data_IF_106368117297
#
_entry.id   IF_106368117297
#
_cell.length_a   1.000
_cell.length_b   1.000
_cell.length_c   1.000
_cell.angle_alpha   90.00
_cell.angle_beta   90.00
_cell.angle_gamma   90.00
#
_symmetry.space_group_name_H-M   'P 1'
#
loop_
_entity.id
_entity.type
_entity.pdbx_description
1 polymer ?
#
# COMPACT_ATOMS: atom_id res chain seq x y z
N UNK A 1 -4.87 -9.96 -1.06
CA UNK A 1 -4.51 -11.13 -1.62
C UNK A 1 -3.64 -12.18 -1.21
N UNK A 2 -3.09 -13.50 -2.11
CA UNK A 2 -2.09 -14.06 -0.91
C UNK A 2 -1.52 -14.57 -2.50
N UNK A 3 0.00 -14.35 -2.35
CA UNK A 3 1.10 -14.65 -3.70
C UNK A 3 0.87 -16.07 -4.00
N UNK A 4 0.77 -16.74 -3.05
CA UNK A 4 0.92 -18.48 -2.75
C UNK A 4 -0.50 -18.83 -3.94
N UNK A 5 -1.80 -18.23 -3.75
CA UNK A 5 -3.14 -18.49 -4.18
C UNK A 5 -3.45 -18.50 -5.30
N UNK A 6 -2.27 -16.85 -6.06
CA UNK A 6 -2.48 -16.61 -6.97
C UNK A 6 -0.84 -16.88 -8.18
N UNK A 7 -0.13 -17.80 -7.35
CA UNK A 7 0.56 -18.24 -8.02
C UNK A 7 0.31 -19.99 -8.50
N UNK A 8 -0.42 -20.39 -7.47
CA UNK A 8 -0.96 -21.46 -7.71
C UNK A 8 -1.87 -21.85 -8.81
N UNK A 9 -2.80 -20.81 -8.89
CA UNK A 9 -3.96 -20.86 -9.82
C UNK A 9 -3.51 -20.85 -11.19
N UNK A 10 -2.55 -19.59 -11.18
CA UNK A 10 -1.69 -19.53 -12.87
C UNK A 10 -1.40 -20.79 -13.55
N UNK A 11 -0.23 -22.09 -12.34
CA UNK A 11 0.37 -22.69 -12.75
C UNK A 11 -0.80 -23.95 -13.14
N UNK A 12 -2.24 -23.72 -12.66
CA UNK A 12 -3.11 -25.04 -12.43
C UNK A 12 -3.47 -24.56 -14.18
N UNK A 13 -3.29 -23.34 -14.90
CA UNK A 13 -3.63 -23.03 -15.80
C UNK A 13 -2.92 -23.14 -17.30
N UNK A 14 -1.68 -23.68 -16.91
CA UNK A 14 -0.36 -24.30 -17.55
C UNK A 14 0.87 -23.27 -17.87
N UNK A 15 0.61 -22.47 -16.79
CA UNK A 15 1.97 -21.22 -16.69
C UNK A 15 3.27 -22.10 -16.32
N UNK A 16 4.49 -21.54 -16.76
CA UNK A 16 5.48 -22.37 -16.01
C UNK A 16 5.94 -21.38 -14.75
N UNK A 17 6.89 -22.03 -13.95
CA UNK A 17 7.13 -21.76 -12.53
C UNK A 17 8.03 -20.15 -12.34
N UNK A 18 8.72 -20.40 -13.84
CA UNK A 18 10.03 -19.42 -13.81
C UNK A 18 9.12 -18.08 -15.16
N UNK A 19 7.65 -18.48 -15.46
CA UNK A 19 7.48 -17.00 -16.11
C UNK A 19 6.57 -16.70 -14.97
N UNK A 20 5.79 -16.95 -14.18
CA UNK A 20 4.28 -16.29 -13.41
C UNK A 20 5.04 -15.64 -12.76
N UNK A 21 5.88 -14.72 -12.49
CA UNK A 21 6.55 -13.03 -11.60
C UNK A 21 6.02 -12.16 -13.10
N UNK A 22 6.74 -12.83 -14.25
CA UNK A 22 5.83 -11.75 -15.59
C UNK A 22 4.20 -12.26 -15.80
N UNK A 23 4.25 -12.71 -15.23
CA UNK A 23 1.92 -13.07 -15.35
C UNK A 23 1.85 -12.28 -14.40
N UNK A 24 2.15 -12.66 -12.85
CA UNK A 24 1.30 -11.48 -12.21
C UNK A 24 1.76 -10.42 -12.53
N UNK A 25 2.67 -9.62 -13.01
CA UNK A 25 2.79 -8.28 -13.37
C UNK A 25 1.67 -7.69 -14.16
N UNK A 26 1.29 -8.67 -14.73
CA UNK A 26 0.55 -8.58 -16.21
C UNK A 26 -0.99 -8.82 -15.69
N UNK A 27 -0.98 -9.53 -14.68
CA UNK A 27 -2.25 -9.65 -13.81
C UNK A 27 -2.79 -8.72 -13.12
N UNK A 28 -1.86 -8.20 -12.21
CA UNK A 28 -1.73 -6.48 -11.67
C UNK A 28 -2.55 -5.39 -12.70
N UNK A 29 -2.29 -5.62 -13.80
CA UNK A 29 -2.77 -4.14 -14.65
C UNK A 29 -4.41 -4.82 -15.10
N UNK A 30 -5.10 -5.91 -14.89
CA UNK A 30 -6.36 -6.17 -14.83
C UNK A 30 -7.46 -5.40 -14.99
N UNK A 31 -7.17 -4.70 -13.46
CA UNK A 31 -8.77 -4.18 -13.56
C UNK A 31 -8.47 -2.86 -14.29
N UNK A 32 -7.53 -2.34 -14.99
CA UNK A 32 -7.02 -1.17 -16.17
C UNK A 32 -7.52 -1.39 -17.23
N UNK A 33 -6.67 -2.94 -17.66
CA UNK A 33 -6.42 -3.16 -19.35
C UNK A 33 -7.58 -4.60 -19.66
N UNK A 34 -8.64 -5.35 -18.76
CA UNK A 34 -9.41 -6.17 -18.70
C UNK A 34 -8.99 -7.21 -19.32
N UNK A 35 -10.22 -8.16 -19.71
CA UNK A 35 -9.00 -9.36 -19.76
C UNK A 35 -8.38 -9.84 -21.50
N UNK A 36 -9.14 -8.43 -22.27
CA UNK A 36 -8.30 -8.73 -23.92
C UNK A 36 -6.80 -8.01 -23.36
N UNK A 37 -6.80 -7.06 -23.03
CA UNK A 37 -5.25 -6.46 -22.49
C UNK A 37 -4.43 -7.51 -21.92
N UNK A 38 -5.05 -8.07 -20.63
CA UNK A 38 -4.10 -8.89 -20.40
C UNK A 38 -3.73 -10.35 -21.36
N UNK A 39 -4.32 -10.65 -22.29
CA UNK A 39 -4.69 -11.57 -23.39
C UNK A 39 -3.55 -10.89 -24.36
N UNK A 40 -3.55 -9.86 -24.68
CA UNK A 40 -2.48 -9.01 -25.73
C UNK A 40 -1.20 -9.13 -25.08
N UNK A 41 -1.01 -8.63 -24.29
CA UNK A 41 0.33 -8.13 -23.07
C UNK A 41 1.10 -10.08 -22.90
N UNK A 42 0.42 -10.39 -23.09
CA UNK A 42 1.07 -12.10 -22.39
C UNK A 42 1.40 -12.66 -23.71
N UNK A 43 0.68 -12.65 -24.98
CA UNK A 43 0.95 -12.81 -25.98
C UNK A 43 2.11 -12.30 -26.68
N UNK A 44 2.23 -10.63 -26.62
CA UNK A 44 3.12 -10.21 -27.24
C UNK A 44 4.82 -11.08 -25.96
N UNK A 45 4.10 -11.63 -24.66
CA UNK A 45 5.49 -12.14 -24.04
C UNK A 45 5.95 -13.71 -24.53
N UNK A 46 5.18 -14.15 -25.58
CA UNK A 46 5.47 -15.49 -26.24
C UNK A 46 5.13 -16.54 -25.38
N UNK A 47 4.06 -16.59 -24.25
CA UNK A 47 3.53 -17.29 -23.21
C UNK A 47 2.95 -18.29 -24.05
N UNK A 48 2.19 -19.86 -22.73
CA UNK A 48 1.45 -20.47 -23.67
C UNK A 48 0.19 -20.04 -24.47
N UNK A 49 -0.13 -20.13 -25.45
CA UNK A 49 -1.94 -19.35 -25.64
C UNK A 49 -2.61 -20.55 -24.76
N UNK A 50 -2.76 -21.43 -24.81
CA UNK A 50 -3.55 -22.57 -24.08
C UNK A 50 -3.88 -21.35 -22.65
N UNK A 51 -2.72 -21.38 -21.87
CA UNK A 51 -2.98 -20.84 -20.44
C UNK A 51 -3.48 -19.44 -20.54
N UNK A 52 -2.44 -18.58 -21.49
CA UNK A 52 -3.48 -17.35 -22.04
C UNK A 52 -4.95 -17.39 -22.02
N UNK A 53 -5.37 -17.98 -22.94
CA UNK A 53 -6.44 -18.36 -23.18
C UNK A 53 -7.19 -18.74 -21.74
N UNK A 54 -7.04 -19.29 -21.19
CA UNK A 54 -7.43 -19.91 -20.03
C UNK A 54 -7.40 -18.86 -18.86
N UNK A 55 -6.15 -18.47 -18.86
CA UNK A 55 -6.91 -16.74 -17.66
C UNK A 55 -7.64 -15.70 -18.28
N UNK A 56 -7.72 -15.46 -19.48
CA UNK A 56 -8.09 -14.45 -19.99
C UNK A 56 -10.00 -14.49 -19.97
N UNK A 57 -10.71 -15.78 -20.41
CA UNK A 57 -11.63 -16.99 -20.27
C UNK A 57 -11.99 -16.19 -18.33
N UNK A 58 -11.33 -16.89 -17.48
CA UNK A 58 -11.48 -16.60 -16.25
C UNK A 58 -11.48 -15.21 -15.67
N UNK A 59 -10.42 -14.42 -16.38
CA UNK A 59 -11.10 -12.83 -16.13
C UNK A 59 -12.68 -12.64 -16.60
N UNK A 60 -12.81 -13.11 -17.86
CA UNK A 60 -14.03 -12.59 -18.57
C UNK A 60 -15.67 -12.87 -17.79
N UNK A 61 -15.22 -14.45 -17.29
CA UNK A 61 -16.30 -14.51 -16.85
C UNK A 61 -16.44 -14.15 -15.41
N UNK A 62 -15.70 -12.66 -14.87
CA UNK A 62 -15.81 -12.10 -13.46
C UNK A 62 -15.80 -12.56 -12.33
N UNK A 63 -15.96 -14.09 -12.29
CA UNK A 63 -15.84 -14.87 -11.04
C UNK A 63 -14.63 -14.90 -10.41
N UNK A 64 -13.76 -13.79 -10.20
CA UNK A 64 -12.44 -14.02 -9.82
C UNK A 64 -12.34 -13.57 -8.29
N UNK A 65 -13.52 -14.48 -8.02
CA UNK A 65 -13.57 -14.30 -6.16
C UNK A 65 -12.49 -15.16 -5.57
N UNK A 66 -12.30 -15.04 -4.22
CA UNK A 66 -11.30 -15.95 -3.70
C UNK A 66 -11.46 -17.58 -3.71
N UNK A 67 -12.99 -17.72 -3.44
CA UNK A 67 -13.39 -18.99 -3.61
C UNK A 67 -13.10 -19.72 -5.13
N UNK A 68 -13.15 -19.04 -6.17
CA UNK A 68 -13.19 -19.48 -7.49
C UNK A 68 -11.19 -19.75 -7.76
N UNK A 69 -10.84 -18.85 -6.92
CA UNK A 69 -9.12 -18.95 -7.29
C UNK A 69 -8.89 -19.68 -6.24
N UNK A 70 -9.26 -19.94 -5.03
CA UNK A 70 -9.00 -21.24 -4.28
C UNK A 70 -9.13 -22.92 -4.67
N UNK A 71 -10.22 -22.99 -5.10
CA UNK A 71 -10.90 -24.26 -6.00
C UNK A 71 -9.77 -24.48 -7.00
N UNK A 72 -8.41 -23.51 -7.52
CA UNK A 72 -7.86 -24.08 -8.43
C UNK A 72 -5.71 -23.97 -7.86
N UNK A 73 -6.25 -23.69 -6.96
CA UNK A 73 -5.08 -23.80 -5.85
C UNK A 73 -4.71 -25.29 -4.96
N UNK A 74 -3.48 -25.41 -5.09
CA UNK A 74 -3.09 -27.37 -4.56
C UNK A 74 -3.50 -27.46 -3.20
N UNK A 75 -3.05 -25.78 -2.41
CA UNK A 75 -2.98 -26.26 -0.94
C UNK A 75 -4.40 -25.35 -0.93
N UNK A 76 -5.13 -26.17 -0.19
CA UNK A 76 -6.92 -24.87 0.57
C UNK A 76 -6.52 -24.35 1.50
N UNK A 77 -5.59 -24.49 2.25
CA UNK A 77 -5.19 -24.33 3.68
C UNK A 77 -4.92 -22.65 3.80
N UNK A 78 -4.44 -22.35 2.54
CA UNK A 78 -3.71 -21.12 2.17
C UNK A 78 -4.99 -20.26 1.81
N UNK A 79 -6.18 -20.67 1.30
CA UNK A 79 -7.27 -20.04 1.42
C UNK A 79 -8.15 -19.96 2.29
N UNK A 80 -7.74 -20.63 3.46
CA UNK A 80 -8.71 -20.83 4.59
C UNK A 80 -8.07 -19.73 5.40
N UNK A 81 -6.54 -19.91 5.84
CA UNK A 81 -5.93 -18.73 6.54
C UNK A 81 -6.38 -17.14 5.87
N UNK A 82 -6.31 -17.49 4.77
CA UNK A 82 -6.80 -15.37 4.02
C UNK A 82 -7.98 -15.53 4.81
N UNK A 83 -8.98 -16.08 4.25
CA UNK A 83 -10.65 -16.09 4.87
C UNK A 83 -10.54 -15.87 6.31
N UNK A 84 -9.93 -16.42 6.90
CA UNK A 84 -10.00 -16.17 8.74
C UNK A 84 -9.03 -14.71 8.83
N UNK A 85 -8.09 -14.27 8.05
CA UNK A 85 -7.38 -13.38 8.35
C UNK A 85 -8.44 -11.92 7.94
N UNK A 86 -9.19 -12.08 6.57
CA UNK A 86 -10.00 -11.08 6.01
C UNK A 86 -11.71 -10.97 7.33
N UNK A 87 -11.92 -12.38 7.68
CA UNK A 87 -13.08 -12.22 8.80
C UNK A 87 -12.95 -11.63 9.74
N UNK A 88 -11.45 -11.59 10.91
CA UNK A 88 -10.93 -11.62 11.76
C UNK A 88 -10.47 -9.52 11.49
N UNK A 89 -10.02 -9.16 10.40
CA UNK A 89 -9.65 -8.21 10.49
C UNK A 89 -11.05 -7.08 10.15
N UNK A 90 -12.13 -7.24 9.38
CA UNK A 90 -13.18 -6.78 9.31
C UNK A 90 -14.14 -6.79 10.32
N UNK A 91 -14.12 -7.90 11.89
CA UNK A 91 -14.85 -8.03 12.57
C UNK A 91 -14.39 -6.97 13.70
N UNK A 92 -12.47 -6.44 13.81
CA UNK A 92 -12.16 -5.63 14.49
C UNK A 92 -12.19 -4.30 13.62
N UNK A 93 -12.40 -4.35 12.65
CA UNK A 93 -12.97 -2.88 12.29
C UNK A 93 -13.80 -2.48 12.67
N UNK A 94 -14.77 -2.66 13.55
CA UNK A 94 -15.80 -2.19 13.61
C UNK A 94 -16.73 -1.17 12.44
N UNK A 95 -16.76 -1.39 11.93
CA UNK A 95 -17.18 -0.29 10.52
C UNK A 95 -16.56 0.88 10.39
N UNK A 96 -15.24 0.90 11.31
CA UNK A 96 -14.45 2.02 10.47
C UNK A 96 -13.60 2.07 9.18
N UNK A 97 -13.41 0.32 8.73
CA UNK A 97 -12.92 0.38 7.26
C UNK A 97 -13.37 -0.81 6.69
N UNK A 98 -12.86 -1.45 5.29
CA UNK A 98 -13.83 -2.43 5.28
C UNK A 98 -12.26 -3.38 4.89
N UNK A 99 -12.21 -4.31 4.91
CA UNK A 99 -11.11 -5.47 4.13
C UNK A 99 -11.80 -6.06 3.59
N UNK A 100 -11.22 -6.02 1.80
CA UNK A 100 -11.74 -7.02 1.13
C UNK A 100 -10.13 -8.03 0.16
N UNK A 101 -10.77 -9.11 -0.63
CA UNK A 101 -10.28 -9.76 -1.06
C UNK A 101 -9.88 -8.32 -2.30
N UNK A 102 -8.96 -8.75 -3.29
CA UNK A 102 -8.65 -8.07 -4.60
C UNK A 102 -7.58 -9.13 -5.11
N UNK A 103 -7.92 -9.86 -5.96
CA UNK A 103 -7.59 -10.93 -6.47
C UNK A 103 -6.23 -10.24 -7.97
N UNK A 104 -5.97 -8.82 -7.93
CA UNK A 104 -4.99 -8.46 -8.98
C UNK A 104 -3.89 -7.84 -8.10
N UNK A 105 -4.15 -7.82 -6.68
CA UNK A 105 -3.34 -7.05 -5.91
C UNK A 105 -2.04 -8.29 -5.71
N UNK A 106 -0.97 -7.85 -6.63
CA UNK A 106 0.38 -8.64 -6.72
C UNK A 106 1.46 -7.90 -5.74
N UNK A 107 1.60 -6.88 -6.16
CA UNK A 107 2.83 -5.99 -5.61
C UNK A 107 4.26 -6.37 -5.89
N UNK A 108 4.76 -5.43 -6.62
CA UNK A 108 6.14 -5.40 -7.20
C UNK A 108 7.33 -5.98 -6.72
N UNK A 109 7.35 -5.94 -5.72
CA UNK A 109 8.51 -6.38 -4.55
C UNK A 109 8.06 -7.82 -4.36
N UNK A 110 9.46 -8.50 -5.44
CA UNK A 110 9.69 -10.17 -5.51
C UNK A 110 10.17 -10.77 -3.85
N UNK A 111 9.91 -9.81 -3.17
CA UNK A 111 10.99 -10.30 -1.35
C UNK A 111 9.44 -11.08 -1.06
N UNK A 112 7.73 -10.75 -1.36
CA UNK A 112 6.67 -11.02 -0.62
C UNK A 112 6.79 -12.50 -1.07
N UNK A 113 6.49 -13.43 0.13
CA UNK A 113 6.08 -15.17 0.18
C UNK A 113 4.71 -15.50 0.64
N UNK A 114 4.14 -14.56 1.03
CA UNK A 114 2.48 -14.68 1.15
C UNK A 114 1.51 -13.86 1.30
N UNK A 115 0.64 -13.63 2.10
CA UNK A 115 -0.45 -12.12 1.79
C UNK A 115 0.09 -10.84 1.50
N UNK A 116 -0.34 -10.01 1.13
CA UNK A 116 0.15 -8.93 0.73
C UNK A 116 -1.38 -7.95 0.77
N UNK A 117 -0.67 -6.98 1.10
CA UNK A 117 -1.84 -5.81 1.44
C UNK A 117 -1.73 -4.34 1.14
N UNK A 118 -2.75 -3.59 0.39
CA UNK A 118 -2.63 -2.28 0.05
C UNK A 118 -4.12 -1.40 1.17
N UNK A 119 -3.92 -0.41 1.29
CA UNK A 119 -4.69 0.82 1.89
C UNK A 119 -4.69 1.25 0.99
N UNK A 120 -6.23 1.81 0.39
CA UNK A 120 -6.77 2.79 -0.34
C UNK A 120 -7.53 3.80 0.43
N UNK A 121 -7.73 4.87 0.58
CA UNK A 121 -8.72 6.31 0.61
C UNK A 121 -9.45 6.98 -0.63
N UNK A 122 -10.55 7.15 -0.24
CA UNK A 122 -11.15 8.06 -0.91
C UNK A 122 -10.76 9.00 -1.27
N UNK A 123 -10.11 9.64 -0.34
CA UNK A 123 -9.41 10.93 -0.65
C UNK A 123 -8.14 10.92 -1.71
N UNK A 124 -7.27 9.75 -2.34
CA UNK A 124 -6.84 9.84 -2.74
C UNK A 124 -6.47 8.52 -3.84
N UNK A 125 -6.40 8.96 -5.14
CA UNK A 125 -6.09 8.00 -6.56
C UNK A 125 -4.69 7.34 -5.97
N UNK A 126 -5.19 6.00 -5.64
CA UNK A 126 -3.45 4.96 -5.65
C UNK A 126 -3.74 4.63 -3.62
N UNK A 127 -2.54 3.67 -3.67
CA UNK A 127 -2.23 3.47 -2.12
C UNK A 127 -1.88 4.43 -1.20
N UNK A 128 -2.44 4.54 0.15
CA UNK A 128 -1.76 5.53 0.52
C UNK A 128 -0.57 4.98 1.97
N UNK A 129 -0.74 3.51 1.88
CA UNK A 129 -0.05 2.10 2.45
C UNK A 129 -0.47 1.05 2.16
N UNK A 130 0.85 0.17 2.41
CA UNK A 130 0.56 -0.80 1.97
C UNK A 130 2.05 -2.52 2.33
N UNK A 131 1.92 -3.78 2.40
CA UNK A 131 2.94 -4.34 3.02
C UNK A 131 2.34 -5.99 2.55
N UNK A 132 2.95 -7.12 3.54
CA UNK A 132 2.56 -8.19 3.65
C UNK A 132 3.54 -9.02 4.07
N UNK A 133 3.78 -10.51 4.18
CA UNK A 133 4.61 -11.23 4.60
C UNK A 133 5.67 -11.73 3.91
N UNK A 134 7.14 -11.48 4.37
CA UNK A 134 8.42 -11.94 3.84
C UNK A 134 9.03 -12.63 4.74
N UNK A 135 8.87 -14.46 4.91
CA UNK A 135 9.62 -14.70 5.90
C UNK A 135 10.98 -14.77 5.39
N UNK A 136 11.40 -15.07 4.30
CA UNK A 136 12.50 -15.42 3.44
C UNK A 136 13.96 -14.21 3.96
N UNK A 137 13.20 -13.04 4.25
CA UNK A 137 14.07 -11.85 4.06
C UNK A 137 15.17 -11.76 5.43
N UNK A 138 13.96 -11.73 6.52
CA UNK A 138 15.16 -12.02 7.58
C UNK A 138 16.19 -13.22 7.66
N UNK A 139 15.31 -14.21 7.44
CA UNK A 139 16.37 -15.41 7.32
C UNK A 139 17.52 -15.66 6.52
N UNK A 140 17.71 -14.69 5.65
CA UNK A 140 19.04 -14.52 4.89
C UNK A 140 19.57 -14.03 5.75
N UNK A 141 19.72 -13.47 6.51
CA UNK A 141 20.35 -12.63 7.63
C UNK A 141 21.12 -13.71 9.25
N UNK A 142 19.98 -14.11 9.19
CA UNK A 142 20.00 -14.93 11.06
C UNK A 142 20.15 -16.39 10.28
N UNK A 143 20.72 -17.33 9.08
CA UNK A 143 20.46 -18.69 8.50
C UNK A 143 19.57 -19.23 9.12
N UNK A 144 18.59 -18.69 9.21
CA UNK A 144 17.33 -19.23 9.91
C UNK A 144 16.04 -19.04 9.69
N UNK A 145 14.74 -19.87 8.87
CA UNK A 145 13.71 -18.97 8.61
C UNK A 145 12.92 -18.62 9.37
N UNK A 146 12.38 -17.43 9.89
CA UNK A 146 12.11 -16.28 10.24
C UNK A 146 10.76 -15.69 9.97
N UNK A 147 9.65 -15.86 9.97
CA UNK A 147 8.10 -15.46 10.04
C UNK A 147 8.13 -14.10 10.16
N UNK A 148 7.87 -13.28 8.97
CA UNK A 148 7.68 -11.08 8.93
C UNK A 148 6.61 -10.76 8.30
N UNK A 149 6.43 -9.92 8.74
CA UNK A 149 5.19 -9.01 8.01
C UNK A 149 6.17 -7.71 8.52
N UNK A 150 5.26 -6.61 7.76
CA UNK A 150 5.80 -5.31 7.65
C UNK A 150 4.87 -4.38 6.61
N UNK A 151 5.23 -3.43 7.03
CA UNK A 151 4.46 -2.24 5.70
C UNK A 151 5.24 -1.36 5.82
N UNK A 152 4.49 -0.34 4.81
CA UNK A 152 4.92 1.02 4.52
C UNK A 152 3.91 2.14 4.56
N UNK A 153 3.76 3.36 5.19
CA UNK A 153 2.97 4.63 4.94
C UNK A 153 3.61 5.50 3.93
N UNK A 154 2.75 6.01 3.23
CA UNK A 154 2.96 7.64 2.36
C UNK A 154 2.78 8.35 3.23
N UNK A 155 3.79 8.87 3.61
CA UNK A 155 3.77 9.55 4.74
C UNK A 155 3.22 11.52 4.38
N UNK A 156 4.11 11.49 2.37
CA UNK A 156 3.27 12.88 2.10
C UNK A 156 1.97 12.58 1.51
N UNK A 157 1.24 11.46 1.19
CA UNK A 157 -0.19 10.98 0.82
C UNK A 157 -1.01 11.41 2.18
N UNK A 158 -0.78 11.11 3.72
CA UNK A 158 -1.68 10.70 4.40
C UNK A 158 -1.86 12.37 5.13
N UNK A 159 -0.10 12.98 5.07
CA UNK A 159 -0.30 14.56 5.45
C UNK A 159 -1.13 15.04 4.66
N UNK A 160 -0.85 14.83 3.18
CA UNK A 160 -1.97 15.21 2.40
C UNK A 160 -3.45 15.28 2.75
N UNK A 161 -4.00 14.36 2.83
CA UNK A 161 -5.48 14.20 2.74
C UNK A 161 -5.57 15.13 4.40
N UNK A 162 -4.78 14.60 5.25
CA UNK A 162 -5.13 15.59 7.00
C UNK A 162 -4.82 16.78 6.33
N UNK A 163 -4.19 18.00 6.17
CA UNK A 163 -4.62 19.32 5.80
C UNK A 163 -5.37 19.84 4.70
N UNK A 164 -6.10 18.32 3.82
CA UNK A 164 -7.28 19.22 2.94
C UNK A 164 -7.97 19.31 3.67
N UNK A 165 -8.45 17.96 4.58
CA UNK A 165 -9.01 18.23 5.91
C UNK A 165 -9.33 18.94 6.68
N UNK A 166 -8.70 19.71 6.62
CA UNK A 166 -8.49 20.56 7.83
C UNK A 166 -7.76 20.35 9.13
N UNK A 167 -7.29 19.30 9.47
CA UNK A 167 -7.24 18.62 10.67
C UNK A 167 -6.24 19.07 11.48
N UNK A 168 -6.61 19.48 12.43
CA UNK A 168 -5.71 20.09 13.66
C UNK A 168 -5.03 18.97 14.55
N UNK A 169 -3.49 19.00 14.42
CA UNK A 169 -2.59 18.36 15.74
C UNK A 169 -3.12 18.35 17.04
N UNK A 170 -3.61 18.04 18.05
CA UNK A 170 -4.22 18.21 19.17
C UNK A 170 -2.62 18.62 19.85
N UNK A 171 -3.11 19.67 20.48
CA UNK A 171 -2.29 20.37 21.12
C UNK A 171 -1.14 21.09 20.61
N UNK A 172 -0.95 21.25 19.37
CA UNK A 172 -0.62 22.37 18.47
C UNK A 172 -0.44 23.69 18.55
N UNK A 173 0.61 24.35 19.12
CA UNK A 173 0.79 25.48 19.44
C UNK A 173 0.59 26.71 18.47
N UNK A 174 -0.40 27.21 18.49
CA UNK A 174 -0.65 28.33 17.07
C UNK A 174 0.77 29.09 17.49
N UNK A 175 1.16 28.99 15.76
CA UNK A 175 2.00 29.99 15.34
C UNK A 175 2.16 31.16 15.23
N UNK A 176 3.09 31.76 15.51
CA UNK A 176 3.01 33.22 15.26
C UNK A 176 4.44 33.76 15.00
N UNK A 177 4.29 35.33 14.40
CA UNK A 177 5.37 35.60 13.89
C UNK A 177 5.93 37.07 15.02
N UNK A 178 7.30 37.10 15.70
CA UNK A 178 8.02 38.32 15.98
C UNK A 178 8.38 39.06 14.93
N UNK A 179 8.26 40.21 15.02
CA UNK A 179 8.97 41.24 13.83
C UNK A 179 9.42 42.06 14.69
N UNK A 180 11.00 42.43 14.02
CA UNK A 180 11.57 43.61 15.21
C UNK A 180 12.04 44.54 14.28
N UNK A 181 12.48 45.55 14.51
CA UNK A 181 12.89 46.28 13.78
C UNK A 181 14.13 46.35 13.20
N UNK A 182 15.26 47.27 12.80
CA UNK A 182 16.52 47.20 12.71
C UNK A 182 16.96 47.49 13.94
N UNK A 183 16.67 48.75 14.22
CA UNK A 183 17.17 49.22 16.05
C UNK A 183 16.92 49.04 16.90
N UNK A 184 16.19 47.64 16.79
CA UNK A 184 15.58 46.94 18.42
C UNK A 184 16.92 45.96 19.06
N UNK A 185 16.51 46.48 20.26
CA UNK A 185 17.58 45.63 21.22
C UNK A 185 17.39 44.23 20.78
N UNK A 186 18.07 43.42 20.31
CA UNK A 186 17.84 41.77 19.92
C UNK A 186 18.00 41.02 21.66
N UNK A 187 18.88 41.34 22.52
CA UNK A 187 18.69 40.59 23.71
C UNK A 187 16.92 40.68 24.59
N UNK A 188 16.64 42.02 24.37
CA UNK A 188 15.19 41.86 24.87
C UNK A 188 14.23 41.48 23.66
N UNK A 189 14.34 41.16 22.52
CA UNK A 189 13.22 40.31 20.95
C UNK A 189 13.70 39.06 21.89
N UNK A 190 14.67 38.20 22.27
CA UNK A 190 14.93 36.81 22.27
C UNK A 190 14.23 36.68 23.63
N UNK A 191 14.57 37.52 24.26
CA UNK A 191 13.86 37.08 25.51
C UNK A 191 12.34 37.38 25.74
N UNK A 192 11.96 37.73 25.05
CA UNK A 192 10.36 38.05 24.77
C UNK A 192 9.51 37.05 23.62
N UNK A 193 10.69 36.42 22.81
CA UNK A 193 10.89 35.08 22.10
C UNK A 193 10.19 33.74 23.09
N UNK A 194 11.25 33.82 23.75
CA UNK A 194 11.21 32.85 24.97
C UNK A 194 9.83 32.63 25.95
N UNK A 195 9.72 34.16 26.37
CA UNK A 195 8.32 33.89 27.16
C UNK A 195 7.45 33.57 26.27
N UNK A 196 6.69 33.91 25.39
CA UNK A 196 5.86 33.64 23.87
C UNK A 196 5.70 32.39 23.59
N UNK A 197 7.30 31.40 23.83
CA UNK A 197 7.21 30.27 23.54
C UNK A 197 6.22 29.22 24.35
N UNK A 198 6.03 29.68 25.66
CA UNK A 198 5.87 28.85 26.34
C UNK A 198 4.25 28.42 26.19
N UNK A 199 3.46 29.83 25.09
CA UNK A 199 2.31 29.35 24.79
C UNK A 199 2.10 29.05 22.78
N UNK A 200 3.20 29.78 22.53
CA UNK A 200 2.96 29.87 21.00
C UNK A 200 4.23 28.98 20.46
N UNK A 201 4.06 28.64 19.09
CA UNK A 201 5.04 28.64 18.30
C UNK A 201 5.53 29.25 17.27
N UNK A 202 6.62 30.21 17.96
CA UNK A 202 7.64 31.39 17.89
C UNK A 202 8.60 31.67 16.50
N UNK A 203 8.34 32.46 15.40
CA UNK A 203 9.57 32.85 14.87
C UNK A 203 9.74 34.22 14.63
N UNK A 204 10.91 34.11 14.91
CA UNK A 204 11.61 35.64 14.89
C UNK A 204 12.29 36.38 13.64
N UNK A 205 11.38 37.27 13.39
CA UNK A 205 11.95 38.14 11.76
C UNK A 205 12.21 39.26 12.04
N UNK A 206 13.48 39.88 11.55
CA UNK A 206 14.28 40.90 11.32
C UNK A 206 12.85 41.66 10.19
N UNK A 207 12.28 42.73 10.40
CA UNK A 207 11.32 43.69 9.74
C UNK A 207 12.13 43.80 8.57
N UNK A 208 11.64 43.66 7.17
CA UNK A 208 12.19 43.70 5.94
C UNK A 208 12.20 45.28 5.56
N UNK A 209 13.14 46.41 5.11
CA UNK A 209 12.64 47.81 4.51
C UNK A 209 12.00 47.55 3.37
N UNK A 210 10.88 48.66 3.26
CA UNK A 210 10.03 48.31 2.18
C UNK A 210 10.58 48.81 1.13
N UNK A 211 10.88 48.04 -0.27
CA UNK A 211 11.28 48.32 -1.20
C UNK A 211 10.23 49.59 -1.92
#
# INVERSE_FOLDING_TARGET
NDRRILRGMLESMGFSADTLDSVCITFDKMDKIGADGVKAELTEKQLPENAINALADFIAAGEVTLDAVAARCADPAIADDLKYVLATANAMAAGRYQVAYCPSLVRGQGYYTGMVFEITCPQFSGAVAGGGRYDNMVGKFLGTQVPAVGFSIGFERVCGILLEQGYQIPGAKQKIALLYGKDADFTAVLAKAADLRSSYNVTVLQQAKKL
#
